data_IF_914945229838
#
_entry.id   IF_914945229838
#
_cell.length_a   1.000
_cell.length_b   1.000
_cell.length_c   1.000
_cell.angle_alpha   90.00
_cell.angle_beta   90.00
_cell.angle_gamma   90.00
#
_symmetry.space_group_name_H-M   'P 1'
#
loop_
_entity.id
_entity.type
_entity.pdbx_description
1 polymer ?
#
# COMPACT_ATOMS: atom_id res chain seq x y z
N UNK A 1 3.33 2.26 21.45
CA UNK A 1 3.49 2.92 20.19
C UNK A 1 2.82 1.80 19.33
N UNK A 2 2.03 1.90 18.33
CA UNK A 2 0.96 0.68 17.61
C UNK A 2 1.60 0.78 16.37
N UNK A 3 2.07 -0.20 15.91
CA UNK A 3 2.84 -0.72 14.92
C UNK A 3 2.00 -1.31 13.65
N UNK A 4 2.06 -1.55 12.46
CA UNK A 4 1.62 -2.79 11.23
C UNK A 4 3.17 -2.91 10.73
N UNK A 5 3.04 -4.02 10.19
CA UNK A 5 4.03 -4.44 9.38
C UNK A 5 3.53 -5.12 8.29
N UNK A 6 3.43 -4.91 6.94
CA UNK A 6 3.46 -5.06 5.46
C UNK A 6 3.90 -6.37 5.52
N UNK A 7 3.49 -7.71 5.10
CA UNK A 7 4.34 -9.03 4.70
C UNK A 7 3.86 -8.88 3.42
N UNK A 8 5.09 -8.67 2.28
CA UNK A 8 4.73 -8.70 1.01
C UNK A 8 5.11 -9.71 0.34
N UNK A 9 5.31 -10.97 0.74
CA UNK A 9 5.42 -12.05 0.28
C UNK A 9 5.12 -12.55 -1.11
N UNK A 10 3.56 -12.02 -1.52
CA UNK A 10 3.57 -12.43 -2.52
C UNK A 10 2.95 -11.24 -3.40
N UNK A 11 3.76 -10.16 -3.21
CA UNK A 11 3.74 -8.31 -3.75
C UNK A 11 2.60 -7.67 -2.64
N UNK A 12 2.56 -6.65 -3.52
CA UNK A 12 1.71 -5.44 -2.80
C UNK A 12 0.95 -4.71 -3.75
N UNK A 13 -0.48 -4.40 -4.13
CA UNK A 13 -1.42 -3.73 -5.11
C UNK A 13 -2.20 -2.51 -3.66
N UNK A 14 -2.91 -1.84 -4.29
CA UNK A 14 -3.81 -0.91 -3.74
C UNK A 14 -4.85 -1.59 -3.03
N UNK A 15 -5.59 -2.25 -3.98
CA UNK A 15 -6.82 -2.97 -3.53
C UNK A 15 -6.11 -4.04 -2.68
N UNK A 16 -5.36 -5.00 -2.03
CA UNK A 16 -4.55 -5.48 -1.43
C UNK A 16 -4.46 -4.82 -0.01
N UNK A 17 -3.49 -3.39 -0.01
CA UNK A 17 -4.05 -2.47 0.89
C UNK A 17 -4.86 -2.28 1.56
N UNK A 18 -5.69 -1.96 0.67
CA UNK A 18 -7.18 -1.70 1.70
C UNK A 18 -7.84 -3.15 2.07
N UNK A 19 -8.10 -4.31 1.08
CA UNK A 19 -8.38 -5.62 1.66
C UNK A 19 -7.94 -5.95 2.96
N UNK A 20 -6.76 -5.90 2.73
CA UNK A 20 -5.81 -6.16 4.80
C UNK A 20 -6.13 -4.89 5.78
N UNK A 21 -6.31 -3.94 5.21
CA UNK A 21 -6.67 -3.15 6.48
C UNK A 21 -8.16 -3.26 6.77
N UNK A 22 -8.93 -3.73 6.23
CA UNK A 22 -10.11 -4.07 6.32
C UNK A 22 -10.85 -4.86 6.85
N UNK A 23 -9.77 -6.21 7.05
CA UNK A 23 -9.41 -7.38 7.64
C UNK A 23 -9.05 -7.10 9.18
N UNK A 24 -8.09 -6.25 9.35
CA UNK A 24 -7.44 -6.47 10.43
C UNK A 24 -8.84 -5.14 11.19
N UNK A 25 -9.70 -4.43 10.81
CA UNK A 25 -10.79 -3.93 11.58
C UNK A 25 -11.53 -2.82 10.98
N UNK A 26 -10.73 -2.31 9.64
CA UNK A 26 -11.68 -0.95 9.28
C UNK A 26 -12.94 -1.83 8.46
N UNK A 27 -13.63 -0.96 8.89
CA UNK A 27 -15.19 -1.44 8.69
C UNK A 27 -15.99 -0.60 7.33
N UNK A 28 -15.87 -1.47 6.61
CA UNK A 28 -16.26 -0.81 5.48
C UNK A 28 -17.33 -0.20 5.26
N UNK A 29 -18.38 -0.21 6.20
CA UNK A 29 -19.31 1.37 6.20
C UNK A 29 -18.90 2.48 6.73
N UNK A 30 -17.85 2.44 7.74
CA UNK A 30 -17.04 3.52 8.00
C UNK A 30 -16.38 3.92 6.91
N UNK A 31 -15.24 3.28 6.00
CA UNK A 31 -14.56 3.78 5.01
C UNK A 31 -15.55 4.18 3.72
N UNK A 32 -16.69 4.19 3.58
CA UNK A 32 -17.30 3.92 2.52
C UNK A 32 -18.01 5.57 3.03
N UNK A 33 -18.08 5.65 4.19
CA UNK A 33 -18.97 7.05 4.75
C UNK A 33 -17.88 7.98 4.49
N UNK A 34 -16.16 7.93 5.23
CA UNK A 34 -15.67 8.90 4.81
C UNK A 34 -15.11 9.27 3.63
N UNK A 35 -14.85 8.43 2.51
CA UNK A 35 -14.58 7.95 0.86
C UNK A 35 -15.77 9.22 0.41
N UNK A 36 -16.95 9.10 0.77
CA UNK A 36 -18.25 10.13 0.93
C UNK A 36 -17.68 11.89 0.60
N UNK A 37 -16.60 11.91 1.77
CA UNK A 37 -15.82 13.01 2.16
C UNK A 37 -15.28 13.31 0.99
N UNK A 38 -14.89 12.90 -0.15
CA UNK A 38 -13.89 12.81 -0.98
C UNK A 38 -14.74 13.05 -2.25
N UNK A 39 -14.74 14.44 -2.69
CA UNK A 39 -15.55 14.68 -3.98
C UNK A 39 -15.17 14.03 -5.52
N UNK A 40 -15.08 12.66 -5.49
CA UNK A 40 -15.18 11.99 -6.81
C UNK A 40 -16.52 11.17 -6.50
N UNK A 41 -16.75 10.69 -7.83
CA UNK A 41 -18.20 10.06 -8.08
C UNK A 41 -17.82 8.88 -9.23
N UNK A 42 -19.04 8.77 -9.31
CA UNK A 42 -18.98 7.40 -10.50
C UNK A 42 -18.15 6.07 -10.00
N UNK A 43 -18.51 5.64 -9.04
CA UNK A 43 -17.97 4.42 -8.44
C UNK A 43 -18.42 3.43 -7.44
N UNK A 44 -18.49 2.63 -7.56
CA UNK A 44 -18.74 1.66 -6.26
C UNK A 44 -18.07 0.83 -6.09
N UNK A 45 -17.61 0.49 -4.14
CA UNK A 45 -16.96 -0.36 -3.71
C UNK A 45 -17.70 -1.64 -3.61
N UNK A 46 -17.23 -2.53 -3.72
CA UNK A 46 -17.67 -4.04 -3.16
C UNK A 46 -16.68 -4.50 -2.74
N UNK A 47 -17.06 -5.18 -1.37
CA UNK A 47 -15.80 -6.14 -0.54
C UNK A 47 -16.78 -7.51 -0.09
N UNK A 48 -15.72 -8.72 -0.28
CA UNK A 48 -16.06 -9.81 -0.14
C UNK A 48 -15.26 -10.75 0.28
N UNK A 49 -15.03 -12.02 1.26
CA UNK A 49 -14.42 -12.53 1.67
C UNK A 49 -14.15 -13.48 0.90
N UNK A 50 -12.77 -14.26 0.23
CA UNK A 50 -12.93 -14.82 -0.92
C UNK A 50 -11.49 -15.57 -0.27
N UNK A 51 -11.19 -17.13 -0.63
CA UNK A 51 -10.48 -17.77 -0.57
C UNK A 51 -9.22 -17.87 -1.58
N UNK A 52 -8.23 -17.25 -1.28
CA UNK A 52 -6.47 -17.97 -1.90
C UNK A 52 -5.82 -19.03 -1.75
N UNK A 53 -6.11 -19.74 -2.25
CA UNK A 53 -5.02 -20.85 -2.09
C UNK A 53 -5.29 -21.65 -0.21
N UNK A 54 -6.44 -21.77 0.25
CA UNK A 54 -6.99 -21.96 1.62
C UNK A 54 -6.98 -21.13 2.45
N UNK A 55 -5.96 -19.57 2.12
CA UNK A 55 -6.44 -18.38 3.07
C UNK A 55 -7.37 -17.74 2.81
N UNK A 56 -8.33 -17.37 3.74
CA UNK A 56 -9.24 -16.39 3.83
C UNK A 56 -8.73 -14.85 3.40
N UNK A 57 -9.24 -14.00 3.06
CA UNK A 57 -8.64 -12.55 2.49
C UNK A 57 -9.71 -12.02 2.15
N UNK A 58 -9.83 -10.75 2.57
CA UNK A 58 -10.68 -9.69 1.78
C UNK A 58 -10.24 -8.86 0.58
N UNK A 59 -11.29 -8.84 -0.77
CA UNK A 59 -11.03 -9.03 -2.05
C UNK A 59 -11.79 -7.30 -1.88
N UNK A 60 -11.31 -6.10 -2.43
CA UNK A 60 -11.70 -5.21 -2.65
C UNK A 60 -11.83 -4.60 -4.07
N UNK A 61 -12.85 -4.68 -4.43
CA UNK A 61 -13.40 -4.09 -5.72
C UNK A 61 -13.90 -2.53 -6.20
N UNK A 62 -13.54 -1.84 -7.02
CA UNK A 62 -13.85 -0.28 -7.22
C UNK A 62 -14.32 -0.74 -8.99
N UNK A 63 -15.75 -0.70 -8.83
CA UNK A 63 -16.32 -0.44 -10.25
C UNK A 63 -16.91 0.76 -10.33
N UNK A 64 -15.82 1.24 -11.64
CA UNK A 64 -16.52 2.58 -12.47
C UNK A 64 -18.20 2.17 -13.36
N UNK A 65 -18.31 3.53 -12.83
CA UNK A 65 -19.86 3.60 -13.10
C UNK A 65 -20.18 4.65 -13.92
N UNK A 66 -18.94 5.30 -14.30
CA UNK A 66 -18.88 6.60 -15.76
C UNK A 66 -17.64 6.41 -16.41
N UNK A 67 -18.10 7.38 -17.43
CA UNK A 67 -16.97 7.34 -18.06
C UNK A 67 -15.54 8.06 -17.36
N UNK A 68 -13.79 6.97 -17.69
CA UNK A 68 -13.30 7.46 -17.11
C UNK A 68 -12.18 8.50 -17.95
N UNK A 69 -12.24 10.01 -17.11
CA UNK A 69 -11.38 10.55 -17.74
C UNK A 69 -10.00 10.40 -17.30
N UNK A 70 -8.61 11.07 -17.63
CA UNK A 70 -7.71 10.82 -17.13
C UNK A 70 -7.14 12.77 -16.52
N UNK A 71 -6.70 12.05 -15.02
CA UNK A 71 -6.49 13.14 -14.53
C UNK A 71 -5.25 13.41 -14.47
N UNK A 72 -5.01 14.81 -14.46
CA UNK A 72 -3.35 15.60 -13.80
C UNK A 72 -3.59 15.42 -12.43
N UNK A 73 -1.71 15.49 -11.61
CA UNK A 73 -1.61 15.38 -10.66
C UNK A 73 -2.48 16.36 -10.40
N UNK A 74 -2.66 17.86 -10.51
CA UNK A 74 -3.52 18.80 -9.96
C UNK A 74 -4.72 18.52 -10.41
N UNK A 75 -5.73 17.88 -10.94
CA UNK A 75 -6.81 17.63 -10.79
C UNK A 75 -7.22 16.80 -8.99
N UNK A 76 -5.77 16.17 -9.04
CA UNK A 76 -6.39 14.99 -8.20
C UNK A 76 -5.87 15.90 -6.62
N UNK A 77 -4.83 16.75 -6.43
CA UNK A 77 -4.75 17.49 -5.24
C UNK A 77 -5.86 18.32 -5.38
N UNK A 78 -6.18 19.05 -6.47
CA UNK A 78 -7.27 20.06 -5.86
C UNK A 78 -8.52 18.99 -5.95
N UNK A 79 -9.27 17.83 -5.38
CA UNK A 79 -10.17 17.09 -5.17
C UNK A 79 -9.78 16.76 -4.01
N UNK A 80 -8.31 16.71 -3.54
CA UNK A 80 -7.60 16.61 -2.26
C UNK A 80 -8.13 17.51 -0.98
N UNK A 81 -8.05 18.78 -1.55
CA UNK A 81 -7.84 19.92 -1.01
C UNK A 81 -9.56 20.42 -1.00
N UNK A 82 -10.56 20.81 -2.01
CA UNK A 82 -11.84 20.77 -1.65
C UNK A 82 -12.10 19.26 -0.61
N UNK A 83 -11.68 18.50 -0.30
CA UNK A 83 -12.70 17.16 0.65
C UNK A 83 -12.44 17.70 2.32
N UNK A 84 -13.43 17.04 2.66
CA UNK A 84 -13.82 17.73 3.57
C UNK A 84 -13.29 16.27 5.03
N UNK A 85 -12.31 15.60 4.02
CA UNK A 85 -11.58 14.60 4.81
C UNK A 85 -10.21 15.46 5.74
N UNK A 86 -10.39 14.65 6.83
CA UNK A 86 -9.04 14.75 8.02
C UNK A 86 -7.95 15.51 7.41
N UNK A 87 -7.01 16.48 8.16
CA UNK A 87 -6.29 17.03 7.73
C UNK A 87 -4.89 16.15 7.09
N UNK A 88 -5.05 15.28 8.06
CA UNK A 88 -3.64 14.12 8.22
C UNK A 88 -3.71 13.23 7.10
N UNK A 89 -4.93 12.76 6.41
CA UNK A 89 -5.15 11.89 5.86
C UNK A 89 -4.78 12.84 4.07
N UNK A 90 -5.31 14.08 3.80
CA UNK A 90 -5.34 14.84 2.93
C UNK A 90 -3.77 14.53 2.50
N UNK A 91 -3.19 15.03 3.99
CA UNK A 91 -1.52 15.06 3.99
C UNK A 91 -0.85 14.30 3.35
N UNK A 92 -1.11 12.68 3.48
CA UNK A 92 -0.39 11.87 3.03
C UNK A 92 -1.18 11.53 1.81
N UNK A 93 -2.07 11.43 1.69
CA UNK A 93 -2.77 11.12 0.18
C UNK A 93 -1.81 12.18 -0.80
N UNK A 94 -1.65 13.35 -0.64
CA UNK A 94 -1.14 14.56 -1.39
C UNK A 94 0.27 14.29 -1.65
N UNK A 95 0.91 13.44 -0.57
CA UNK A 95 2.67 13.09 -0.54
C UNK A 95 2.60 11.88 -1.46
N UNK A 96 1.56 10.77 -1.35
CA UNK A 96 1.55 9.57 -2.36
C UNK A 96 1.31 9.76 -3.54
N UNK A 97 0.62 10.72 -4.39
CA UNK A 97 0.04 11.35 -4.88
C UNK A 97 1.34 11.97 -6.29
N UNK A 98 1.98 12.81 -5.38
CA UNK A 98 3.22 14.07 -5.42
C UNK A 98 4.21 12.67 -5.71
N UNK A 99 4.99 11.82 -5.11
CA UNK A 99 5.61 11.31 -5.02
C UNK A 99 5.23 10.00 -6.00
N UNK A 100 4.37 9.72 -6.50
CA UNK A 100 4.20 8.98 -7.97
C UNK A 100 4.28 9.97 -9.00
N UNK A 101 3.31 11.00 -8.95
CA UNK A 101 3.71 12.13 -10.16
C UNK A 101 5.57 12.44 -10.56
N UNK A 102 6.09 12.36 -9.41
CA UNK A 102 7.60 12.43 -9.66
C UNK A 102 8.11 11.48 -10.54
N UNK A 103 7.31 10.07 -10.25
CA UNK A 103 8.53 8.87 -10.76
C UNK A 103 8.00 9.03 -12.33
N UNK A 104 6.38 9.30 -12.61
CA UNK A 104 6.34 9.10 -13.35
C UNK A 104 7.04 10.79 -14.92
N UNK A 105 7.18 12.03 -13.83
CA UNK A 105 7.58 13.02 -14.38
C UNK A 105 8.76 12.19 -14.93
N UNK A 106 9.63 12.02 -14.57
CA UNK A 106 10.99 11.06 -14.43
C UNK A 106 11.07 10.42 -15.34
N UNK A 107 10.36 9.33 -15.87
CA UNK A 107 9.86 8.57 -16.71
C UNK A 107 10.07 9.11 -18.22
N UNK A 108 8.79 10.09 -17.98
CA UNK A 108 8.50 10.67 -19.27
C UNK A 108 9.19 11.82 -19.32
N UNK A 109 10.46 12.19 -18.73
CA UNK A 109 11.48 13.56 -19.27
C UNK A 109 10.43 14.34 -19.55
N UNK A 110 9.61 15.14 -18.34
CA UNK A 110 8.43 15.60 -18.27
C UNK A 110 8.34 17.00 -16.90
N UNK A 111 7.95 17.94 -16.81
CA UNK A 111 7.65 18.58 -15.95
C UNK A 111 6.40 18.04 -14.93
N UNK A 112 6.91 17.78 -13.52
CA UNK A 112 5.56 16.73 -12.72
C UNK A 112 4.35 17.69 -12.79
N UNK A 113 4.41 18.92 -12.73
CA UNK A 113 2.60 19.56 -12.62
C UNK A 113 1.79 19.11 -14.52
N UNK A 114 3.25 18.91 -15.19
CA UNK A 114 2.44 18.40 -16.52
C UNK A 114 1.93 16.66 -16.57
N UNK A 115 2.30 16.13 -15.77
CA UNK A 115 2.01 14.42 -15.63
C UNK A 115 0.56 14.49 -15.29
N UNK A 116 -0.29 13.93 -16.53
CA UNK A 116 -1.40 12.92 -16.39
C UNK A 116 -1.29 11.79 -16.19
N UNK A 117 -1.94 10.88 -15.53
CA UNK A 117 -1.65 9.86 -15.13
C UNK A 117 -2.97 8.71 -16.32
N UNK A 118 -2.19 8.28 -16.69
CA UNK A 118 -3.04 7.21 -17.51
C UNK A 118 -3.36 5.89 -16.65
N UNK A 119 -2.97 5.23 -16.30
CA UNK A 119 -3.49 4.27 -15.20
C UNK A 119 -3.92 4.43 -13.41
N UNK A 120 -2.76 5.19 -13.02
CA UNK A 120 -2.93 6.47 -11.53
C UNK A 120 -3.69 6.34 -11.28
N UNK A 121 -4.37 7.64 -12.14
CA UNK A 121 -5.66 8.90 -12.49
C UNK A 121 -7.06 7.92 -12.58
N UNK A 122 -6.66 6.98 -12.92
CA UNK A 122 -7.95 6.09 -12.69
C UNK A 122 -8.90 5.85 -11.56
N UNK A 123 -10.21 6.19 -11.43
CA UNK A 123 -10.87 6.07 -10.17
C UNK A 123 -10.45 4.93 -8.94
N UNK A 124 -10.14 4.12 -9.37
CA UNK A 124 -10.25 2.71 -8.48
C UNK A 124 -8.37 2.90 -7.77
N UNK A 125 -7.51 3.35 -8.30
CA UNK A 125 -6.27 3.71 -8.04
C UNK A 125 -6.16 5.27 -6.63
N UNK A 126 -7.35 5.88 -7.27
CA UNK A 126 -7.53 7.32 -6.20
C UNK A 126 -7.87 6.62 -4.79
N UNK A 127 -9.09 5.77 -5.40
CA UNK A 127 -9.82 5.57 -3.85
C UNK A 127 -8.80 4.59 -3.48
N UNK A 128 -8.35 3.20 -4.03
CA UNK A 128 -7.10 2.91 -3.23
C UNK A 128 -6.47 3.23 -2.22
N UNK A 129 -5.53 4.35 -3.28
CA UNK A 129 -4.87 5.43 -2.14
C UNK A 129 -5.06 5.83 -1.07
N UNK A 130 -6.37 6.87 -1.55
CA UNK A 130 -7.33 7.75 -0.37
C UNK A 130 -7.97 6.96 0.65
N UNK A 131 -8.26 5.69 0.10
CA UNK A 131 -8.95 4.53 1.21
C UNK A 131 -8.19 4.04 1.84
N UNK A 132 -6.97 3.79 1.26
CA UNK A 132 -5.77 3.20 2.67
C UNK A 132 -5.45 4.03 3.31
N UNK A 133 -5.05 5.83 2.85
CA UNK A 133 -4.80 6.38 3.62
C UNK A 133 -5.95 6.32 5.33
N UNK A 134 -7.25 6.64 4.91
CA UNK A 134 -7.93 6.66 5.71
C UNK A 134 -8.04 5.55 6.53
N UNK A 135 -8.23 4.11 5.79
CA UNK A 135 -7.57 3.20 6.81
C UNK A 135 -6.39 2.89 7.97
N UNK A 136 -5.17 3.49 7.57
CA UNK A 136 -4.41 3.69 8.30
C UNK A 136 -4.18 4.70 9.89
N UNK A 137 -5.37 6.02 9.16
CA UNK A 137 -5.67 6.74 10.76
C UNK A 137 -6.64 5.99 10.71
N UNK A 138 -7.63 5.51 11.18
CA UNK A 138 -8.87 4.93 11.15
C UNK A 138 -8.47 3.86 12.21
N UNK A 139 -7.07 2.94 11.97
CA UNK A 139 -6.66 2.26 13.11
C UNK A 139 -5.33 2.92 13.73
N UNK A 140 -5.43 3.47 13.51
CA UNK A 140 -4.26 4.55 14.98
C UNK A 140 -3.14 4.01 14.74
N UNK A 141 -2.17 3.89 13.32
CA UNK A 141 -1.19 3.26 12.83
C UNK A 141 -0.02 4.82 13.26
N UNK A 142 0.73 4.30 14.22
CA UNK A 142 1.76 5.75 14.37
C UNK A 142 2.74 4.91 13.81
N UNK A 143 3.66 3.87 13.46
CA UNK A 143 4.65 3.44 12.43
C UNK A 143 4.42 2.10 11.50
N UNK A 144 4.57 2.50 10.17
CA UNK A 144 4.54 0.85 9.56
C UNK A 144 5.89 0.66 9.09
N UNK A 145 6.01 -0.88 9.61
CA UNK A 145 7.33 -1.34 8.84
C UNK A 145 6.66 -2.37 7.49
N UNK A 146 7.80 -2.66 6.49
CA UNK A 146 7.19 -3.20 5.24
C UNK A 146 8.50 -4.38 5.07
N UNK A 147 8.22 -5.65 4.55
CA UNK A 147 9.06 -6.52 4.25
C UNK A 147 9.95 -6.25 2.81
N UNK A 148 10.84 -6.70 2.72
CA UNK A 148 11.39 -6.62 1.52
C UNK A 148 10.50 -6.64 0.35
N UNK A 149 10.40 -6.33 -1.05
CA UNK A 149 9.53 -6.09 -1.93
C UNK A 149 9.72 -7.60 -3.12
N UNK A 150 9.18 -7.83 -3.47
CA UNK A 150 9.26 -9.42 -4.62
C UNK A 150 9.12 -8.58 -5.56
N UNK A 151 9.77 -8.92 -6.61
CA UNK A 151 10.00 -8.55 -8.34
C UNK A 151 9.84 -9.87 -8.92
N UNK A 152 8.42 -9.61 -9.67
CA UNK A 152 8.47 -10.80 -10.97
C UNK A 152 9.25 -10.06 -12.05
N UNK A 153 9.00 -10.77 -13.29
CA UNK A 153 9.40 -10.51 -14.74
C UNK A 153 8.40 -10.77 -15.90
N UNK A 154 8.83 -10.57 -17.33
CA UNK A 154 8.17 -10.45 -17.85
C UNK A 154 8.28 -8.97 -18.24
N UNK A 155 6.67 -9.08 -18.82
CA UNK A 155 5.51 -7.61 -19.70
C UNK A 155 4.88 -7.87 -19.50
N UNK A 156 3.61 -6.63 -19.58
CA UNK A 156 2.69 -6.44 -18.94
C UNK A 156 1.96 -4.94 -20.39
N UNK A 157 0.79 -5.36 -20.65
CA UNK A 157 -0.34 -4.94 -21.84
C UNK A 157 -0.37 -3.31 -20.62
N UNK A 158 -0.09 -2.06 -21.34
CA UNK A 158 -0.79 -0.93 -20.44
C UNK A 158 -0.96 -0.11 -21.60
N UNK A 159 -1.73 1.39 -21.24
CA UNK A 159 -1.98 2.32 -21.88
C UNK A 159 -0.84 2.84 -22.51
N UNK A 160 0.66 2.58 -22.25
CA UNK A 160 1.68 3.16 -22.66
C UNK A 160 2.50 1.47 -23.70
N UNK A 161 1.05 0.85 -23.59
CA UNK A 161 1.59 -0.44 -25.42
C UNK A 161 2.44 -1.54 -23.80
N UNK A 162 3.11 -2.38 -24.48
CA UNK A 162 4.32 -3.17 -23.60
C UNK A 162 5.48 -3.03 -22.98
N UNK A 163 5.24 -3.04 -21.97
CA UNK A 163 6.28 -2.73 -20.45
C UNK A 163 7.02 -3.82 -19.87
N UNK A 164 8.24 -3.88 -19.37
CA UNK A 164 8.73 -4.66 -18.61
C UNK A 164 8.57 -4.67 -17.14
N UNK A 165 8.49 -6.04 -16.52
CA UNK A 165 7.86 -6.00 -15.16
C UNK A 165 9.54 -6.02 -14.68
N UNK A 166 9.11 -5.36 -13.35
CA UNK A 166 8.45 -4.10 -12.67
C UNK A 166 8.46 -3.08 -13.42
N UNK A 167 7.07 -2.27 -13.80
CA UNK A 167 6.98 -1.56 -14.48
C UNK A 167 8.03 -0.06 -14.35
N UNK A 168 8.16 0.51 -15.03
CA UNK A 168 9.08 1.36 -14.50
C UNK A 168 8.83 3.16 -13.20
N UNK A 169 8.17 2.97 -13.44
CA UNK A 169 7.44 4.15 -12.04
C UNK A 169 7.29 3.13 -11.03
N UNK A 170 7.28 1.95 -10.46
CA UNK A 170 7.47 0.87 -9.54
C UNK A 170 8.38 1.04 -9.26
N UNK A 171 9.60 0.78 -10.28
CA UNK A 171 11.10 0.87 -9.93
C UNK A 171 11.66 1.88 -9.43
N UNK A 172 11.35 3.26 -10.05
CA UNK A 172 11.80 4.50 -9.88
C UNK A 172 11.03 5.05 -8.39
N UNK A 173 9.65 4.26 -7.60
CA UNK A 173 8.99 4.74 -6.55
C UNK A 173 10.15 4.03 -5.33
N UNK A 174 10.67 2.77 -6.03
CA UNK A 174 11.50 1.84 -5.02
C UNK A 174 12.76 2.18 -4.56
N UNK A 175 13.20 3.07 -5.31
CA UNK A 175 14.68 3.22 -4.96
C UNK A 175 15.18 3.64 -3.74
N UNK A 176 16.04 2.74 -3.56
CA UNK A 176 16.59 2.59 -1.76
C UNK A 176 15.73 1.76 -0.90
N UNK A 177 14.84 1.32 -1.40
CA UNK A 177 13.74 0.38 -0.59
C UNK A 177 14.38 -1.06 -0.97
N UNK A 178 14.46 -1.89 -0.22
CA UNK A 178 15.04 -3.63 -0.64
C UNK A 178 14.10 -4.41 -1.24
N UNK A 179 14.66 -4.78 -2.68
CA UNK A 179 13.61 -5.71 -3.65
C UNK A 179 14.79 -6.57 -3.41
N UNK A 180 13.79 -8.25 -4.35
CA UNK A 180 14.16 -9.33 -4.26
C UNK A 180 13.61 -9.71 -5.66
N UNK A 181 14.46 -10.42 -6.62
CA UNK A 181 14.01 -11.29 -7.64
C UNK A 181 13.13 -12.71 -7.19
N UNK A 182 12.03 -12.77 -7.97
CA UNK A 182 11.32 -14.06 -7.99
C UNK A 182 10.79 -14.53 -9.31
N UNK A 183 11.02 -15.97 -9.26
CA UNK A 183 10.63 -16.89 -10.77
C UNK A 183 8.73 -16.59 -10.75
N UNK A 184 8.50 -15.46 -11.17
CA UNK A 184 7.35 -15.38 -11.37
C UNK A 184 6.98 -14.25 -12.68
N UNK A 185 6.20 -14.42 -13.45
CA UNK A 185 5.90 -13.77 -14.70
C UNK A 185 4.71 -13.04 -14.60
N UNK A 186 4.80 -11.97 -13.25
CA UNK A 186 3.50 -11.68 -13.55
C UNK A 186 3.86 -10.09 -12.31
N UNK A 187 3.03 -8.83 -12.41
CA UNK A 187 3.28 -8.01 -11.76
C UNK A 187 2.90 -8.59 -10.30
N UNK A 188 4.23 -8.06 -9.61
CA UNK A 188 3.91 -7.97 -8.41
C UNK A 188 3.73 -7.22 -7.49
N UNK A 189 4.33 -6.02 -7.77
CA UNK A 189 4.51 -4.81 -6.92
C UNK A 189 3.57 -3.62 -7.86
N UNK A 190 2.38 -3.09 -7.47
CA UNK A 190 2.32 -2.41 -8.99
C UNK A 190 2.41 -1.14 -8.56
N UNK A 191 2.21 -0.02 -9.52
CA UNK A 191 3.06 1.59 -9.36
C UNK A 191 2.04 1.80 -8.01
N UNK A 192 0.66 1.58 -7.94
CA UNK A 192 -0.38 1.97 -6.78
C UNK A 192 0.59 1.61 -5.22
N UNK A 193 0.68 0.20 -5.38
CA UNK A 193 0.69 -0.17 -4.00
C UNK A 193 2.96 0.39 -3.71
N UNK A 194 3.30 0.48 -5.05
CA UNK A 194 4.36 1.15 -4.74
C UNK A 194 4.42 2.63 -4.14
N UNK A 195 3.54 3.50 -4.55
CA UNK A 195 3.84 4.84 -4.43
C UNK A 195 3.19 5.14 -2.34
N UNK A 196 1.78 3.90 -2.07
CA UNK A 196 1.47 3.60 -0.93
C UNK A 196 2.52 3.71 0.06
N UNK A 197 3.43 2.22 -0.29
CA UNK A 197 4.13 1.95 0.70
C UNK A 197 5.36 2.74 1.13
N UNK A 198 5.95 2.74 -0.37
CA UNK A 198 7.39 3.71 -0.18
C UNK A 198 7.18 5.29 0.52
N UNK A 199 5.77 5.96 0.52
CA UNK A 199 5.79 6.89 1.24
C UNK A 199 5.07 6.86 2.60
N UNK A 200 4.45 5.74 2.70
CA UNK A 200 3.80 5.66 4.20
C UNK A 200 4.58 4.84 5.21
N UNK A 201 5.66 3.68 4.53
CA UNK A 201 6.80 3.22 5.29
C UNK A 201 7.59 3.52 6.07
N UNK A 202 8.01 3.79 7.05
CA UNK A 202 9.26 4.24 8.08
C UNK A 202 10.58 3.52 7.68
N UNK A 203 10.31 1.83 7.66
CA UNK A 203 11.67 1.44 7.37
C UNK A 203 11.01 0.19 6.69
N UNK A 204 11.68 -0.35 6.16
CA UNK A 204 11.99 -2.00 5.03
C UNK A 204 12.96 -2.70 5.78
N UNK A 205 12.39 -4.06 5.44
CA UNK A 205 13.32 -5.01 5.97
C UNK A 205 12.27 -6.63 6.78
N UNK A 206 13.26 -6.58 8.34
CA UNK A 206 12.26 -8.07 8.57
C UNK A 206 11.50 -7.04 10.05
N UNK A 207 10.74 -8.34 10.31
CA UNK A 207 9.55 -7.63 11.29
C UNK A 207 10.35 -7.57 12.39
N UNK A 208 10.11 -6.21 13.04
CA UNK A 208 10.52 -6.10 14.09
C UNK A 208 9.88 -6.53 15.40
N UNK A 209 10.59 -6.85 16.42
CA UNK A 209 10.32 -7.51 18.01
C UNK A 209 8.37 -6.43 18.13
N UNK A 210 7.62 -7.56 17.89
CA UNK A 210 6.47 -6.88 18.22
C UNK A 210 5.53 -7.46 18.79
N UNK A 211 4.13 -7.39 19.49
CA UNK A 211 2.78 -8.39 19.93
C UNK A 211 1.84 -8.30 19.14
N UNK A 212 1.39 -9.22 18.27
CA UNK A 212 0.89 -9.31 16.88
C UNK A 212 -1.16 -9.22 17.84
N UNK A 213 -1.51 -7.86 17.64
CA UNK A 213 -3.01 -8.36 18.21
C UNK A 213 -4.43 -8.65 16.69
N UNK A 214 -4.01 -8.59 15.87
CA UNK A 214 -4.59 -8.20 14.62
C UNK A 214 -3.52 -9.00 13.49
N UNK A 215 -4.22 -9.84 12.60
CA UNK A 215 -3.66 -10.28 11.37
C UNK A 215 -5.05 -9.75 10.29
N UNK A 216 -4.43 -9.69 8.82
CA UNK A 216 -5.27 -8.84 7.96
C UNK A 216 -4.73 -9.62 6.58
N UNK A 217 -5.54 -10.59 6.20
CA UNK A 217 -5.36 -10.52 4.25
C UNK A 217 -6.26 -9.85 3.23
N UNK A 218 -5.38 -9.01 2.24
CA UNK A 218 -6.13 -8.68 1.37
C UNK A 218 -5.63 -9.23 -0.10
N UNK A 219 -6.62 -9.73 -0.79
CA UNK A 219 -6.46 -10.48 -2.34
C UNK A 219 -6.16 -9.26 -3.28
N UNK A 220 -5.15 -10.09 -3.98
CA UNK A 220 -4.77 -9.57 -5.36
C UNK A 220 -5.90 -10.18 -6.95
N UNK A 221 -5.80 -9.47 -7.76
CA UNK A 221 -6.66 -9.86 -8.69
C UNK A 221 -6.41 -11.17 -9.21
N UNK A 222 -4.82 -11.13 -9.35
CA UNK A 222 -4.22 -12.43 -10.55
C UNK A 222 -4.27 -13.65 -9.57
N UNK A 223 -5.05 -14.60 -10.15
CA UNK A 223 -5.23 -15.85 -9.68
C UNK A 223 -3.65 -16.80 -10.60
N UNK A 224 -3.11 -17.28 -9.11
CA UNK A 224 -1.55 -18.53 -9.26
C UNK A 224 -1.89 -19.52 -8.53
N UNK A 225 -0.33 -20.29 -8.78
CA UNK A 225 -0.54 -21.02 -8.18
C UNK A 225 0.08 -21.07 -6.42
N UNK A 226 0.48 -19.80 -5.92
CA UNK A 226 0.94 -19.18 -4.76
C UNK A 226 -0.62 -18.02 -4.61
N UNK A 227 -0.49 -18.04 -3.31
CA UNK A 227 -1.28 -17.14 -2.83
C UNK A 227 -0.93 -15.73 -2.90
N UNK A 228 -1.85 -14.89 -4.21
CA UNK A 228 -1.84 -13.80 -4.34
C UNK A 228 -2.39 -13.32 -2.94
N UNK A 229 -2.00 -13.18 -2.16
CA UNK A 229 -2.39 -11.95 -0.95
C UNK A 229 -0.97 -11.23 -0.29
N UNK A 230 -1.54 -9.97 0.02
CA UNK A 230 -0.91 -9.48 1.07
C UNK A 230 -1.24 -9.76 2.89
N UNK A 231 -0.44 -9.56 3.53
CA UNK A 231 -0.37 -10.28 4.95
C UNK A 231 -0.30 -8.81 5.40
N UNK A 232 -0.80 -8.05 6.84
CA UNK A 232 -0.86 -6.87 7.34
C UNK A 232 -0.93 -7.72 9.06
N UNK A 233 0.21 -7.52 9.43
CA UNK A 233 0.18 -7.70 11.04
C UNK A 233 0.06 -6.54 12.24
N UNK A 234 -1.13 -5.66 12.75
CA UNK A 234 -1.40 -5.08 13.35
C UNK A 234 -0.89 -5.30 14.86
N UNK A 235 -0.42 -4.68 15.91
CA UNK A 235 -0.12 -4.27 17.34
C UNK A 235 0.84 -3.69 18.28
N UNK A 236 1.76 -3.93 18.54
CA UNK A 236 2.56 -2.84 19.87
C UNK A 236 3.96 -2.92 19.34
N UNK A 237 4.73 -2.56 19.45
CA UNK A 237 5.90 -2.87 19.34
C UNK A 237 6.78 -3.37 20.61
N UNK A 238 7.40 -4.21 20.80
CA UNK A 238 7.62 -4.94 21.88
C UNK A 238 8.98 -4.14 22.33
N UNK A 239 8.75 -3.33 24.13
CA UNK A 239 9.61 -2.91 24.24
C UNK A 239 11.42 -3.70 24.51
N UNK A 240 11.95 -3.25 24.34
CA UNK A 240 13.34 -4.06 24.64
C UNK A 240 13.41 -4.12 26.26
N UNK A 241 13.37 -5.28 26.61
CA UNK A 241 13.77 -5.26 28.25
C UNK A 241 15.06 -4.85 28.31
N UNK A 242 14.89 -3.96 29.25
CA UNK A 242 16.08 -2.84 30.30
C UNK A 242 16.73 -4.65 30.40
N UNK A 243 17.54 -4.99 30.17
CA UNK A 243 18.42 -5.90 30.55
C UNK A 243 18.74 -5.30 32.09
N UNK A 244 18.77 -5.35 32.90
CA UNK A 244 18.79 -5.23 34.53
C UNK A 244 20.42 -5.52 34.85
N UNK A 245 21.26 -4.22 35.25
CA UNK A 245 22.26 -4.54 35.73
C UNK A 245 22.87 -5.14 36.25
N UNK A 246 22.24 -6.41 36.87
CA UNK A 246 22.77 -7.86 37.93
C UNK A 246 23.15 -9.08 36.88
N UNK A 247 22.86 -8.73 35.49
CA UNK A 247 23.79 -10.11 34.42
C UNK A 247 24.81 -9.78 34.00
N UNK A 248 25.79 -8.84 34.68
CA UNK A 248 26.95 -8.70 34.40
C UNK A 248 27.85 -9.15 35.53
N UNK A 249 27.15 -9.17 36.35
CA UNK A 249 28.43 -9.54 37.67
C UNK A 249 28.68 -11.28 37.62
N UNK A 250 27.34 -11.95 37.22
CA UNK A 250 27.46 -13.66 37.27
C UNK A 250 28.59 -14.12 36.66
N UNK A 251 29.32 -13.28 35.26
CA UNK A 251 30.00 -13.55 34.23
C UNK A 251 31.34 -13.51 35.08
N UNK A 252 31.82 -13.01 35.68
CA UNK A 252 33.31 -12.39 36.08
C UNK A 252 33.59 -12.90 37.51
N UNK A 253 32.51 -14.03 37.86
CA UNK A 253 33.47 -14.68 38.90
C UNK A 253 34.06 -16.49 38.79
N UNK A 254 33.87 -16.68 36.98
CA UNK A 254 33.97 -18.06 37.14
C UNK A 254 35.48 -17.99 35.66
N UNK A 255 36.11 -17.39 36.17
CA UNK A 255 37.80 -17.34 35.33
C UNK A 255 38.72 -17.61 36.80
#
# INVERSE_FOLDING_TARGET
>A
MKIAYFDCFSGIAGDMILGALIDVGVGVTFLKNELKKFPLTGYEITVKSVECNHIAAMDVTIAVTGEQHHRSLSDIIDLLKRSTLDPTVKKHSQNIFYNLGKAEAKIHRIDVEKVHFHEVGAVDSIIDIVGSVIGVAKLGIEHIYCSPLPFGHGFVSCDHGILPLPAPATVELLKGIPVYTVDRKQELVTPTGAAIIATLAQNFGEMPPMKISKIGYGSGKIQSEYPNVLRVFLGELAQKRKKTRNEKQVRTRNQ
#
